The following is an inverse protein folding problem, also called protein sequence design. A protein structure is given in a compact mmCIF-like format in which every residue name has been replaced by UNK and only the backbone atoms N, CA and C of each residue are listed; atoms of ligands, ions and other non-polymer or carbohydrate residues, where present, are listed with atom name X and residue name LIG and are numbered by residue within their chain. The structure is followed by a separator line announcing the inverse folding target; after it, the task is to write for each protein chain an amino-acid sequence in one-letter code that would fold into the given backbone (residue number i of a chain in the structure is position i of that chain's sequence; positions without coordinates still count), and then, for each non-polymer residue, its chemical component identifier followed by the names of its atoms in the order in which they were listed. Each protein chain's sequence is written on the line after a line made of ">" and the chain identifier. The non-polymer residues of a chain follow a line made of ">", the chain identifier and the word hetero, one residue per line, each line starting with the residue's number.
data_IF_870830579402
#
_entry.id   IF_870830579402
#
_cell.length_a   1.000
_cell.length_b   1.000
_cell.length_c   1.000
_cell.angle_alpha   90.00
_cell.angle_beta   90.00
_cell.angle_gamma   90.00
#
_symmetry.space_group_name_H-M   'P 1'
#
loop_
_entity.id
_entity.type
_entity.pdbx_description
1 polymer ?
#
# COMPACT_ATOMS: atom_id res chain seq x y z
N UNK A 1 -5.32 39.75 -11.41
CA UNK A 1 -5.34 38.66 -12.09
C UNK A 1 -4.61 37.32 -11.69
N UNK A 2 -4.13 36.53 -11.44
CA UNK A 2 -3.78 35.07 -11.51
C UNK A 2 -3.93 34.62 -10.60
N UNK A 3 -4.38 33.04 -10.83
CA UNK A 3 -4.03 31.98 -9.91
C UNK A 3 -4.44 30.76 -10.75
N UNK A 4 -3.08 29.55 -11.07
CA UNK A 4 -3.42 28.94 -11.74
C UNK A 4 -4.14 27.62 -11.85
N UNK A 5 -4.94 27.23 -12.82
CA UNK A 5 -5.74 26.44 -13.29
C UNK A 5 -4.53 24.57 -12.63
N UNK A 6 -4.67 24.14 -11.44
CA UNK A 6 -4.50 22.89 -11.54
C UNK A 6 -5.38 21.69 -12.11
N UNK A 7 -5.45 21.67 -13.31
CA UNK A 7 -5.65 20.20 -13.40
C UNK A 7 -5.19 19.02 -13.27
N UNK A 8 -5.37 18.32 -12.76
CA UNK A 8 -5.14 17.05 -12.12
C UNK A 8 -5.37 15.93 -13.21
N UNK A 9 -4.18 15.94 -14.34
CA UNK A 9 -4.50 14.87 -14.79
C UNK A 9 -4.30 13.35 -14.27
N UNK A 10 -5.78 12.93 -15.04
CA UNK A 10 -5.78 11.30 -14.17
C UNK A 10 -4.99 10.70 -15.12
N UNK A 11 -3.66 10.08 -14.13
CA UNK A 11 -2.47 9.14 -14.85
C UNK A 11 -3.60 8.42 -15.57
N UNK A 12 -3.64 7.68 -16.78
CA UNK A 12 -4.11 6.39 -17.19
C UNK A 12 -3.43 5.16 -17.04
N UNK A 13 -3.75 4.66 -15.87
CA UNK A 13 -2.74 3.33 -15.42
C UNK A 13 -3.34 1.72 -16.68
N UNK A 14 -2.90 1.31 -17.11
CA UNK A 14 -2.70 0.37 -17.62
C UNK A 14 -3.82 -1.01 -16.73
N UNK A 15 -4.57 -1.98 -17.15
CA UNK A 15 -5.65 -2.48 -16.15
C UNK A 15 -4.74 -3.30 -16.18
N UNK A 16 -3.85 -3.92 -16.36
CA UNK A 16 -2.69 -5.22 -15.18
C UNK A 16 -1.91 -4.58 -14.65
N UNK A 17 -1.66 -3.32 -14.82
CA UNK A 17 -1.09 -2.66 -13.52
C UNK A 17 -1.67 -2.03 -12.03
N UNK A 18 -3.02 -1.88 -12.27
CA UNK A 18 -4.52 -1.53 -11.31
C UNK A 18 -4.53 -3.14 -10.70
N UNK A 19 -5.17 -4.00 -11.36
CA UNK A 19 -4.84 -5.25 -10.95
C UNK A 19 -3.89 -5.86 -10.49
N UNK A 20 -2.95 -6.06 -11.02
CA UNK A 20 -1.49 -5.97 -10.03
C UNK A 20 -1.36 -5.65 -8.73
N UNK A 21 -1.73 -4.10 -8.63
CA UNK A 21 -1.28 -3.61 -7.09
C UNK A 21 -2.74 -3.96 -6.34
N UNK A 22 -4.06 -3.83 -6.96
CA UNK A 22 -5.04 -4.50 -5.91
C UNK A 22 -4.80 -6.19 -5.31
N UNK A 23 -4.23 -6.53 -6.41
CA UNK A 23 -4.02 -8.46 -5.51
C UNK A 23 -3.05 -7.82 -4.83
N UNK A 24 -1.97 -7.16 -4.81
CA UNK A 24 -0.93 -6.73 -3.80
C UNK A 24 -1.30 -6.24 -2.63
N UNK A 25 -2.48 -5.54 -2.68
CA UNK A 25 -3.13 -4.58 -1.37
C UNK A 25 -3.70 -5.94 -0.94
N UNK A 26 -4.47 -6.35 -1.39
CA UNK A 26 -5.54 -8.14 -0.92
C UNK A 26 -4.71 -8.75 -0.07
N UNK A 27 -3.60 -9.06 -0.63
CA UNK A 27 -2.55 -10.40 0.30
C UNK A 27 -1.56 -9.76 0.47
N UNK A 28 -1.53 -8.34 1.38
CA UNK A 28 -0.77 -7.57 1.92
C UNK A 28 -0.95 -8.48 3.55
N UNK A 29 -0.06 -8.46 4.82
CA UNK A 29 -0.87 -8.19 6.03
C UNK A 29 -1.32 -7.22 6.43
N UNK A 30 -1.49 -5.89 5.50
CA UNK A 30 -2.16 -4.75 6.51
C UNK A 30 -3.88 -4.94 6.27
N UNK A 31 -3.34 -4.35 7.30
CA UNK A 31 -5.84 -3.81 7.07
C UNK A 31 -5.61 -2.26 6.14
N UNK A 32 -7.41 -2.22 5.67
CA UNK A 32 -7.53 -1.19 4.78
C UNK A 32 -7.00 0.26 5.72
N UNK A 33 -7.15 0.07 7.11
CA UNK A 33 -7.04 1.67 7.40
C UNK A 33 -5.41 2.51 7.48
N UNK A 34 -4.17 1.60 7.05
CA UNK A 34 -3.39 1.78 7.17
C UNK A 34 -3.13 2.87 5.74
N UNK A 35 -3.59 2.22 5.02
CA UNK A 35 -4.06 2.58 3.47
C UNK A 35 -4.63 3.93 3.25
N UNK A 36 -5.60 3.73 4.15
CA UNK A 36 -6.91 5.14 4.17
C UNK A 36 -5.81 6.14 4.71
N UNK A 37 -4.91 5.95 6.28
CA UNK A 37 -3.94 7.03 6.81
C UNK A 37 -2.56 7.40 5.63
N UNK A 38 -2.16 6.77 4.94
CA UNK A 38 -1.21 6.91 3.81
C UNK A 38 -2.16 7.96 2.87
N UNK A 39 -3.23 8.11 2.64
CA UNK A 39 -3.94 8.92 1.54
C UNK A 39 -3.44 10.82 2.49
N UNK A 40 -3.77 10.63 3.66
CA UNK A 40 -2.98 12.29 4.26
C UNK A 40 -2.03 12.54 4.81
N UNK A 41 -1.42 11.89 5.23
CA UNK A 41 0.06 11.21 5.68
C UNK A 41 0.94 10.45 5.52
N UNK A 42 1.80 10.58 5.86
CA UNK A 42 3.53 9.13 5.22
C UNK A 42 3.06 8.84 6.65
N UNK A 43 3.24 7.01 6.60
CA UNK A 43 3.42 6.42 7.98
C UNK A 43 4.88 6.12 8.10
N UNK A 44 5.28 6.13 9.06
CA UNK A 44 6.72 5.55 9.59
C UNK A 44 7.04 3.99 9.83
N UNK A 45 7.83 2.90 9.47
CA UNK A 45 8.08 1.51 9.58
C UNK A 45 7.69 1.22 11.47
N UNK A 46 8.20 1.95 12.32
CA UNK A 46 8.12 1.93 13.67
C UNK A 46 6.26 1.83 14.18
N UNK A 47 5.48 2.76 13.43
CA UNK A 47 3.98 2.40 13.94
C UNK A 47 3.03 1.56 13.08
N UNK A 48 3.43 0.82 12.45
CA UNK A 48 3.65 -0.38 11.19
C UNK A 48 3.81 -1.91 11.92
N UNK A 49 5.07 -1.77 12.49
CA UNK A 49 5.47 -2.70 12.95
C UNK A 49 4.81 -3.47 14.59
N UNK A 50 4.97 -4.39 14.84
CA UNK A 50 5.17 -5.20 16.12
C UNK A 50 3.95 -5.05 16.82
N UNK A 51 3.63 -4.35 18.31
CA UNK A 51 2.59 -4.42 19.17
C UNK A 51 1.92 -2.82 18.45
N UNK A 52 2.78 -2.00 18.04
CA UNK A 52 1.93 -0.47 17.49
C UNK A 52 1.28 -1.06 16.18
N UNK A 53 1.26 -1.74 15.54
CA UNK A 53 0.59 -1.51 14.12
C UNK A 53 -0.79 -2.18 14.61
N UNK A 54 -0.39 -3.24 15.46
CA UNK A 54 -1.83 -3.81 15.95
C UNK A 54 -2.73 -2.61 17.23
N UNK A 55 -2.22 -2.07 17.95
CA UNK A 55 -2.72 -0.39 18.43
C UNK A 55 -3.47 0.18 17.22
N UNK A 56 -2.94 0.29 16.17
CA UNK A 56 -3.15 1.48 15.15
C UNK A 56 -4.22 0.88 14.15
N UNK A 57 -4.89 -0.77 14.14
CA UNK A 57 -5.30 -1.51 13.18
C UNK A 57 -4.63 -2.06 12.30
N UNK A 58 -3.74 -1.28 11.70
CA UNK A 58 -2.93 -1.34 11.03
C UNK A 58 -2.55 -3.09 10.02
N UNK A 59 -2.29 -3.88 11.27
CA UNK A 59 -2.29 -5.43 11.30
C UNK A 59 -3.28 -5.92 12.19
N UNK A 60 -3.98 -7.45 11.96
CA UNK A 60 -4.54 -8.27 12.88
C UNK A 60 -3.59 -8.62 14.04
N UNK A 61 -2.33 -8.55 13.73
CA UNK A 61 -1.41 -9.75 14.42
C UNK A 61 -0.09 -8.69 14.53
N UNK A 62 1.16 -9.28 15.46
CA UNK A 62 2.55 -8.07 15.80
C UNK A 62 3.10 -8.84 14.21
N UNK A 63 3.26 -7.80 13.70
CA UNK A 63 4.59 -8.11 12.35
C UNK A 63 6.21 -8.01 12.87
N UNK A 64 6.82 -8.86 12.84
CA UNK A 64 7.95 -8.44 12.92
C UNK A 64 8.90 -7.27 12.10
N UNK A 65 9.90 -6.61 12.58
CA UNK A 65 10.02 -5.11 11.71
C UNK A 65 10.11 -5.55 10.23
N UNK A 66 11.46 -6.31 9.68
CA UNK A 66 11.56 -7.10 8.84
C UNK A 66 10.51 -7.62 7.93
N UNK A 67 9.81 -8.37 8.93
CA UNK A 67 8.67 -8.61 7.99
C UNK A 67 8.01 -7.73 7.34
N UNK A 68 7.31 -6.86 7.75
CA UNK A 68 6.68 -5.62 7.62
C UNK A 68 7.47 -4.81 6.84
N UNK A 69 8.71 -4.76 6.88
CA UNK A 69 9.46 -3.86 5.64
C UNK A 69 9.50 -4.74 4.46
N UNK A 70 9.61 -5.91 4.35
CA UNK A 70 9.33 -6.82 3.24
C UNK A 70 8.21 -7.01 2.70
N UNK A 71 7.33 -6.37 3.64
CA UNK A 71 5.57 -6.07 2.45
C UNK A 71 5.62 -5.11 1.94
N UNK A 72 6.01 -4.09 2.92
CA UNK A 72 5.82 -2.51 2.49
C UNK A 72 6.70 -2.37 1.22
N UNK A 73 8.11 -3.06 1.11
CA UNK A 73 8.58 -2.91 -0.26
C UNK A 73 8.42 -3.65 -1.52
N UNK A 74 7.76 -4.36 -1.05
CA UNK A 74 6.79 -5.67 -2.61
C UNK A 74 5.95 -4.44 -2.59
N UNK A 75 4.96 -3.70 -1.94
CA UNK A 75 3.83 -2.68 -2.25
C UNK A 75 4.44 -1.67 -3.12
N UNK A 76 6.17 -1.19 -2.56
CA UNK A 76 6.57 -0.74 -3.48
C UNK A 76 6.81 -1.00 -4.59
N UNK A 77 7.46 -2.66 -4.70
CA UNK A 77 7.75 -2.58 -6.55
C UNK A 77 6.97 -3.26 -6.95
N UNK A 78 5.13 -3.10 -6.62
CA UNK A 78 3.95 -2.91 -7.81
C UNK A 78 3.55 -1.75 -8.11
N UNK A 79 4.38 -0.72 -7.43
CA UNK A 79 3.92 0.74 -7.68
C UNK A 79 2.59 1.38 -6.47
N UNK A 80 2.16 0.57 -5.61
CA UNK A 80 0.98 0.77 -4.72
C UNK A 80 1.71 2.32 -3.74
N UNK A 81 3.34 1.94 -3.14
CA UNK A 81 3.47 2.61 -2.60
C UNK A 81 4.80 3.09 -3.18
N UNK A 82 5.35 4.55 -2.03
CA UNK A 82 6.67 4.75 -2.24
C UNK A 82 7.22 5.43 -0.73
N UNK A 83 8.62 4.98 -0.60
CA UNK A 83 9.32 5.42 0.38
C UNK A 83 9.72 7.14 0.44
N UNK A 84 9.66 7.32 2.08
CA UNK A 84 9.73 8.53 1.80
C UNK A 84 10.55 8.64 3.49
N UNK A 85 11.85 9.88 2.76
CA UNK A 85 12.78 10.02 4.11
C UNK A 85 12.89 11.47 4.65
N UNK A 86 12.89 11.55 5.85
CA UNK A 86 12.81 12.84 6.45
C UNK A 86 13.83 13.93 5.94
N UNK A 87 14.28 15.00 5.87
CA UNK A 87 15.16 15.61 5.36
C UNK A 87 16.53 15.38 5.77
N UNK A 88 16.90 14.82 6.24
CA UNK A 88 17.83 14.09 7.24
C UNK A 88 18.05 12.64 6.61
N UNK A 89 17.09 12.23 5.86
CA UNK A 89 17.49 10.70 5.41
C UNK A 89 17.40 9.48 6.56
N UNK A 90 16.99 9.71 7.81
CA UNK A 90 17.76 8.83 8.73
C UNK A 90 16.29 8.14 8.79
N UNK A 91 15.07 8.83 8.90
CA UNK A 91 13.73 8.02 9.10
C UNK A 91 12.95 7.65 8.29
N UNK A 92 12.84 6.64 7.96
CA UNK A 92 11.76 6.49 6.39
C UNK A 92 10.34 6.32 7.00
N UNK A 93 9.52 6.42 5.86
CA UNK A 93 7.80 6.20 5.89
C UNK A 93 7.45 6.13 4.67
N UNK A 94 6.23 5.46 4.71
CA UNK A 94 5.86 5.18 3.55
C UNK A 94 4.22 6.07 3.09
N UNK A 95 4.19 6.23 1.64
CA UNK A 95 2.96 6.91 1.25
C UNK A 95 2.68 6.03 0.10
N UNK A 96 1.15 6.29 -0.29
CA UNK A 96 0.31 6.07 -1.49
C UNK A 96 1.07 6.84 -2.58
N UNK A 97 1.43 6.49 -3.78
CA UNK A 97 1.59 6.81 -4.74
C UNK A 97 0.01 7.10 -5.66
N UNK A 98 -0.30 7.82 -6.64
CA UNK A 98 -1.11 8.27 -7.27
C UNK A 98 -1.67 7.06 -7.78
N UNK A 99 -1.64 5.98 -8.33
CA UNK A 99 -1.88 4.49 -8.59
C UNK A 99 -2.67 4.27 -7.21
N UNK A 100 -2.02 3.73 -6.00
CA UNK A 100 -2.36 3.90 -4.83
C UNK A 100 -3.43 4.06 -4.37
N UNK A 101 -3.39 5.51 -4.79
CA UNK A 101 -4.51 6.94 -4.48
C UNK A 101 -6.02 6.27 -4.91
N UNK A 102 -5.96 6.28 -5.99
CA UNK A 102 -7.19 5.87 -7.12
C UNK A 102 -7.58 4.62 -6.20
N UNK A 103 -6.42 3.35 -6.16
CA UNK A 103 -7.15 1.82 -5.85
C UNK A 103 -7.88 2.13 -4.46
N UNK A 104 -7.54 2.82 -3.42
CA UNK A 104 -8.13 3.03 -2.01
C UNK A 104 -9.23 3.41 -2.22
N UNK A 105 -9.33 4.81 -3.10
CA UNK A 105 -10.07 5.84 -2.99
C UNK A 105 -11.56 4.76 -3.29
N UNK A 106 -11.14 3.83 -4.28
CA UNK A 106 -12.30 2.87 -4.82
C UNK A 106 -13.00 2.01 -3.65
N UNK A 107 -12.16 1.57 -2.55
CA UNK A 107 -12.38 0.66 -1.68
C UNK A 107 -13.12 1.15 -0.91
N UNK A 108 -12.87 2.73 -0.42
CA UNK A 108 -13.24 3.23 1.20
C UNK A 108 -14.82 3.64 0.35
N UNK A 109 -15.25 3.79 -0.77
CA UNK A 109 -16.34 4.01 -1.38
C UNK A 109 -17.59 2.85 -1.15
N UNK A 110 -17.00 1.12 -1.06
CA UNK A 110 -17.52 0.07 -1.01
C UNK A 110 -18.32 0.00 0.47
N UNK A 111 -19.00 -0.28 0.84
CA UNK A 111 -19.68 -0.13 1.99
C UNK A 111 -19.22 -1.91 2.73
N UNK A 112 -17.79 -2.11 3.03
CA UNK A 112 -17.55 -3.68 3.72
C UNK A 112 -16.13 -3.31 3.41
N UNK A 113 -14.92 -3.95 4.59
CA UNK A 113 -13.92 -3.97 4.68
C UNK A 113 -13.42 -4.62 3.05
N UNK A 114 -12.17 -4.29 2.76
CA UNK A 114 -10.90 -4.76 1.50
C UNK A 114 -11.60 -5.91 1.03
N UNK A 115 -11.84 -6.13 -0.42
CA UNK A 115 -12.64 -7.08 -1.10
C UNK A 115 -11.62 -8.85 -0.55
N UNK A 116 -11.88 -9.56 0.24
CA UNK A 116 -11.27 -10.37 0.40
C UNK A 116 -10.97 -11.51 -0.38
N UNK A 117 -9.27 -11.50 -0.80
CA UNK A 117 -8.78 -11.78 -1.71
C UNK A 117 -8.84 -13.40 -1.97
N UNK A 118 -9.29 -13.84 -2.98
CA UNK A 118 -9.79 -15.65 -3.45
C UNK A 118 -8.70 -16.27 -3.22
N UNK A 119 -9.00 -17.45 -2.74
CA UNK A 119 -7.78 -18.17 -2.23
C UNK A 119 -6.69 -18.70 -3.46
N UNK A 120 -7.24 -18.40 -4.91
CA UNK A 120 -6.24 -18.20 -6.10
C UNK A 120 -5.31 -16.82 -5.66
N UNK A 121 -5.97 -15.75 -5.58
CA UNK A 121 -5.03 -14.21 -5.89
C UNK A 121 -3.74 -15.01 -4.68
N UNK A 122 -4.77 -15.65 -3.59
CA UNK A 122 -3.26 -15.35 -2.26
C UNK A 122 -2.07 -16.70 -2.82
N UNK A 123 -2.62 -17.73 -3.80
CA UNK A 123 -1.78 -18.85 -3.79
C UNK A 123 -0.34 -17.81 -5.03
N UNK A 124 -1.33 -17.13 -6.09
CA UNK A 124 -0.63 -16.42 -7.04
C UNK A 124 0.24 -15.10 -6.23
N UNK A 125 0.19 -14.82 -5.31
CA UNK A 125 0.48 -13.95 -4.86
C UNK A 125 1.95 -14.56 -3.62
N UNK A 126 1.59 -15.46 -3.12
CA UNK A 126 2.80 -16.65 -2.82
C UNK A 126 3.58 -16.80 -3.40
N UNK A 127 3.34 -17.51 -4.41
CA UNK A 127 3.90 -17.64 -5.83
C UNK A 127 4.71 -16.17 -5.98
N UNK A 128 4.59 -15.22 -6.58
CA UNK A 128 5.00 -14.02 -7.07
C UNK A 128 6.20 -13.20 -6.03
N UNK A 129 5.59 -13.48 -4.56
CA UNK A 129 6.66 -13.10 -3.90
C UNK A 129 7.55 -14.42 -3.54
N UNK A 130 7.56 -15.52 -3.83
CA UNK A 130 8.37 -16.51 -4.09
C UNK A 130 9.47 -16.56 -4.80
N UNK A 131 9.07 -16.77 -6.05
CA UNK A 131 10.04 -17.23 -7.01
C UNK A 131 10.41 -15.71 -7.55
N UNK A 132 10.28 -14.51 -7.54
CA UNK A 132 10.95 -13.11 -7.80
C UNK A 132 10.71 -12.77 -8.76
N UNK A 133 9.54 -13.53 -9.51
CA UNK A 133 9.63 -13.77 -11.15
C UNK A 133 9.87 -12.27 -11.49
N UNK A 134 10.42 -12.30 -12.60
CA UNK A 134 10.65 -10.52 -13.50
C UNK A 134 9.46 -10.28 -14.01
N UNK A 135 8.83 -9.52 -14.48
CA UNK A 135 7.94 -8.95 -14.53
C UNK A 135 7.21 -8.77 -15.80
#
# INVERSE_FOLDING_TARGET
>A
MTSTLSSSSSIQYAPKTVKRAERALSCSPFCLILFIVMRSQSVPLSAIAGQRGIQNGYSRQPLAEMAAENALLWLIQVGLLRREVDGQGITDSFRLTPLGREIVKKWEKQPGSIPRPSLWDRLKNALNRWLRLPL
#
